data_IF_369256022205
#
_entry.id   IF_369256022205
#
_cell.length_a   1.000
_cell.length_b   1.000
_cell.length_c   1.000
_cell.angle_alpha   90.00
_cell.angle_beta   90.00
_cell.angle_gamma   90.00
#
_symmetry.space_group_name_H-M   'P 1'
#
loop_
_entity.id
_entity.type
_entity.pdbx_description
1 polymer ?
#
# COMPACT_ATOMS: atom_id res chain seq x y z
N UNK A 1 -9.11 -9.50 -31.00
CA UNK A 1 -8.29 -10.42 -29.80
C UNK A 1 -6.92 -9.48 -29.44
N UNK A 2 -7.72 -8.43 -28.58
CA UNK A 2 -6.48 -7.60 -28.36
C UNK A 2 -6.13 -7.94 -26.73
N UNK A 3 -4.50 -7.99 -27.38
CA UNK A 3 -3.54 -9.27 -26.28
C UNK A 3 -3.64 -8.16 -24.79
N UNK A 4 -4.19 -8.36 -24.10
CA UNK A 4 -3.80 -8.16 -22.63
C UNK A 4 -2.23 -8.43 -22.41
N UNK A 5 -1.46 -7.49 -22.68
CA UNK A 5 -0.55 -6.99 -22.14
C UNK A 5 -0.26 -6.59 -20.78
N UNK A 6 -0.27 -7.73 -19.83
CA UNK A 6 0.28 -7.26 -18.44
C UNK A 6 0.92 -6.55 -18.13
N UNK A 7 1.31 -5.16 -17.81
CA UNK A 7 2.55 -4.75 -17.40
C UNK A 7 3.18 -5.57 -16.45
N UNK A 8 4.28 -6.15 -16.41
CA UNK A 8 5.34 -7.27 -15.21
C UNK A 8 5.63 -5.93 -14.26
N UNK A 9 4.84 -6.22 -13.10
CA UNK A 9 5.28 -4.49 -12.17
C UNK A 9 6.58 -4.97 -11.86
N UNK A 10 6.83 -3.57 -11.22
CA UNK A 10 8.10 -3.03 -10.94
C UNK A 10 9.16 -4.23 -9.85
N UNK A 11 8.21 -5.06 -9.64
CA UNK A 11 8.62 -6.03 -8.53
C UNK A 11 9.92 -7.21 -9.00
N UNK A 12 9.71 -7.47 -10.30
CA UNK A 12 10.73 -7.88 -11.02
C UNK A 12 12.24 -7.24 -11.11
N UNK A 13 12.68 -6.20 -10.85
CA UNK A 13 13.81 -5.83 -10.73
C UNK A 13 14.34 -5.24 -9.19
N UNK A 14 15.09 -5.46 -8.67
CA UNK A 14 15.94 -5.12 -7.60
C UNK A 14 15.41 -4.05 -7.06
N UNK A 15 15.13 -3.29 -6.08
CA UNK A 15 15.08 -2.10 -5.40
C UNK A 15 15.92 -1.21 -4.76
N UNK A 16 16.47 -0.11 -5.40
CA UNK A 16 17.18 0.58 -5.38
C UNK A 16 17.34 1.36 -4.03
N UNK A 17 16.47 1.48 -3.31
CA UNK A 17 16.25 1.53 -1.87
C UNK A 17 14.93 0.36 -1.63
N UNK A 18 15.30 0.69 -0.13
CA UNK A 18 13.75 -0.48 0.29
C UNK A 18 14.00 -0.59 2.03
N UNK A 19 13.02 -0.59 2.31
CA UNK A 19 12.60 0.25 3.69
C UNK A 19 11.67 -0.99 4.19
N UNK A 20 11.60 -1.42 5.03
CA UNK A 20 10.35 -2.54 5.72
C UNK A 20 10.25 -2.76 7.09
N UNK A 21 9.05 -2.34 8.14
CA UNK A 21 8.64 -2.62 8.74
C UNK A 21 7.62 -3.15 9.72
N UNK A 22 7.38 -3.67 10.39
CA UNK A 22 6.35 -4.27 11.10
C UNK A 22 5.45 -3.39 12.55
N UNK A 23 4.24 -3.36 12.47
CA UNK A 23 3.42 -2.34 12.75
C UNK A 23 2.02 -3.31 13.94
N UNK A 24 1.81 -2.61 14.89
CA UNK A 24 0.63 -3.70 15.45
C UNK A 24 -0.25 -2.92 15.08
N UNK A 25 -1.57 -4.20 14.71
CA UNK A 25 -2.86 -3.89 14.18
C UNK A 25 -3.25 -3.07 14.90
N UNK A 26 -2.94 -2.00 15.01
CA UNK A 26 -4.11 -0.90 15.72
C UNK A 26 -4.42 0.56 15.11
N UNK A 27 -4.91 1.09 15.55
CA UNK A 27 -5.04 2.67 14.71
C UNK A 27 -3.60 3.60 15.24
N UNK A 28 -3.19 3.50 16.16
CA UNK A 28 -1.54 4.21 16.19
C UNK A 28 -0.48 3.30 15.28
N UNK A 29 -0.47 2.06 15.50
CA UNK A 29 0.21 1.27 14.66
C UNK A 29 0.33 2.01 13.10
N UNK A 30 -1.51 2.07 12.63
CA UNK A 30 -1.34 2.54 11.21
C UNK A 30 -0.71 4.05 11.21
N UNK A 31 -1.14 5.01 12.15
CA UNK A 31 -0.56 6.46 12.15
C UNK A 31 1.07 6.48 11.95
N UNK A 32 1.68 5.74 13.21
CA UNK A 32 2.87 5.05 13.09
C UNK A 32 3.45 4.66 11.26
N UNK A 33 2.91 3.88 11.05
CA UNK A 33 3.17 3.15 10.02
C UNK A 33 3.28 4.37 8.76
N UNK A 34 2.58 5.41 8.88
CA UNK A 34 2.09 6.71 7.28
C UNK A 34 3.57 7.77 7.88
N UNK A 35 3.81 8.19 9.17
CA UNK A 35 5.14 8.77 9.62
C UNK A 35 6.26 8.62 9.32
N UNK A 36 6.35 7.16 9.48
CA UNK A 36 7.68 6.44 8.92
C UNK A 36 7.51 5.97 7.41
N UNK A 37 7.16 5.89 6.68
CA UNK A 37 7.23 5.87 5.09
C UNK A 37 7.35 7.44 4.96
N UNK A 38 6.56 8.74 5.53
CA UNK A 38 6.37 10.17 4.84
C UNK A 38 8.07 10.49 5.65
N UNK A 39 8.95 10.12 6.83
CA UNK A 39 9.41 10.44 7.07
C UNK A 39 10.83 9.82 5.95
N UNK A 40 10.89 8.20 5.76
CA UNK A 40 11.21 7.40 5.20
C UNK A 40 11.79 8.41 3.52
N UNK A 41 10.55 8.76 3.27
CA UNK A 41 10.70 9.57 1.70
C UNK A 41 11.68 10.55 1.84
N UNK A 42 11.49 11.34 2.48
CA UNK A 42 12.12 12.49 2.74
C UNK A 42 13.74 12.22 3.28
N UNK A 43 14.26 10.85 3.95
CA UNK A 43 15.60 10.99 3.67
C UNK A 43 15.92 10.50 2.38
N UNK A 44 14.77 9.85 1.56
CA UNK A 44 15.75 9.89 0.17
C UNK A 44 15.27 10.95 -0.92
N UNK A 45 14.95 11.92 -0.32
CA UNK A 45 15.00 13.02 -1.26
C UNK A 45 13.70 13.30 -1.63
N UNK A 46 12.54 12.97 -1.43
CA UNK A 46 11.36 13.12 -1.65
C UNK A 46 10.73 14.46 -0.59
N UNK A 47 10.96 15.41 -0.11
CA UNK A 47 10.90 16.32 0.57
C UNK A 47 9.03 16.43 1.34
N UNK A 48 9.35 16.36 2.46
CA UNK A 48 7.87 16.58 2.92
C UNK A 48 6.53 17.04 2.09
N UNK A 49 7.01 17.98 1.80
CA UNK A 49 6.39 19.14 1.13
C UNK A 49 6.18 18.52 -0.72
N UNK A 50 7.20 17.87 -1.11
CA UNK A 50 6.34 16.77 -2.32
C UNK A 50 5.36 16.26 -2.62
N UNK A 51 4.71 16.81 -3.69
CA UNK A 51 3.43 15.62 -4.26
C UNK A 51 3.54 14.45 -4.28
N UNK A 52 4.49 13.84 -4.44
CA UNK A 52 4.67 12.34 -4.53
C UNK A 52 5.08 12.03 -2.60
N UNK A 53 5.72 12.67 -1.93
CA UNK A 53 5.40 12.36 0.11
C UNK A 53 4.34 12.21 -0.01
N UNK A 54 3.12 13.26 0.03
CA UNK A 54 2.11 13.59 0.30
C UNK A 54 0.74 12.58 -0.31
N UNK A 55 1.30 11.98 -1.63
CA UNK A 55 0.28 10.79 -2.17
C UNK A 55 0.67 9.76 -1.52
N UNK A 56 2.09 9.21 -1.19
CA UNK A 56 2.55 8.11 -0.79
C UNK A 56 2.20 7.65 0.92
N UNK A 57 1.98 8.77 1.85
CA UNK A 57 1.64 9.44 2.89
C UNK A 57 -0.18 8.51 2.95
N UNK A 58 -0.80 9.24 1.87
CA UNK A 58 -2.00 9.11 2.14
C UNK A 58 -2.41 7.30 1.58
N UNK A 59 -1.72 7.04 0.82
CA UNK A 59 -2.17 5.59 0.46
C UNK A 59 -1.81 4.39 1.08
N UNK A 60 -0.01 4.94 1.91
CA UNK A 60 -0.50 4.19 3.42
C UNK A 60 -1.13 4.13 4.07
N UNK A 61 -1.62 5.46 4.48
CA UNK A 61 -2.83 5.80 5.40
C UNK A 61 -4.16 4.96 5.14
N UNK A 62 -4.55 4.53 4.13
CA UNK A 62 -5.59 3.79 3.64
C UNK A 62 -5.13 2.17 3.84
N UNK A 63 -4.11 1.95 2.95
CA UNK A 63 -4.04 0.50 3.10
C UNK A 63 -3.18 0.07 4.96
N UNK A 64 -3.25 1.12 5.43
CA UNK A 64 -2.75 0.78 6.56
C UNK A 64 -4.03 0.75 7.71
N UNK A 65 -4.81 1.17 7.15
CA UNK A 65 -6.30 1.23 8.16
C UNK A 65 -6.95 0.47 7.16
N UNK A 66 -7.18 -0.06 6.30
CA UNK A 66 -7.43 -1.45 5.59
C UNK A 66 -7.08 -2.57 6.31
N UNK A 67 -5.38 -2.83 6.53
CA UNK A 67 -4.90 -3.90 7.35
C UNK A 67 -5.64 -3.91 8.82
N UNK A 68 -5.72 -2.75 9.44
CA UNK A 68 -6.13 -2.94 11.05
C UNK A 68 -7.31 -3.56 11.12
N UNK A 69 -8.31 -2.49 10.01
CA UNK A 69 -9.63 -2.96 10.41
C UNK A 69 -10.28 -4.43 9.42
N UNK A 70 -9.59 -4.66 8.45
CA UNK A 70 -9.60 -5.73 7.15
C UNK A 70 -9.26 -6.80 7.46
N UNK A 71 -7.67 -6.65 7.92
CA UNK A 71 -6.11 -7.75 7.76
C UNK A 71 -5.91 -8.10 9.62
N UNK A 72 -6.84 -7.55 10.32
CA UNK A 72 -6.39 -8.09 11.49
C UNK A 72 -7.33 -8.85 12.44
N UNK A 73 -6.01 -10.22 12.71
CA UNK A 73 -6.01 -11.25 13.50
C UNK A 73 -5.39 -10.69 15.08
N UNK A 74 -5.76 -11.67 16.11
CA UNK A 74 -5.21 -11.20 17.24
C UNK A 74 -3.90 -11.66 17.34
N UNK A 75 -3.09 -11.18 18.13
CA UNK A 75 -1.66 -10.74 18.21
C UNK A 75 -0.73 -11.14 16.68
N UNK A 76 -1.20 -10.35 16.04
CA UNK A 76 -0.71 -10.29 14.35
C UNK A 76 -0.54 -9.09 14.24
N UNK A 77 1.30 -8.32 13.66
CA UNK A 77 1.19 -7.10 13.08
C UNK A 77 0.94 -7.59 11.80
N UNK A 78 0.66 -5.84 11.27
CA UNK A 78 1.19 -5.98 9.80
C UNK A 78 2.29 -5.27 9.17
N UNK A 79 2.93 -5.60 8.12
CA UNK A 79 3.70 -5.21 7.36
C UNK A 79 3.63 -4.23 6.55
N UNK A 80 4.77 -2.91 6.36
CA UNK A 80 4.79 -2.21 5.15
C UNK A 80 6.39 -2.24 4.72
N UNK A 81 5.97 -2.24 3.73
CA UNK A 81 7.70 -1.85 2.62
C UNK A 81 7.53 -0.88 1.42
N UNK A 82 8.10 0.09 1.51
CA UNK A 82 8.45 1.26 1.12
C UNK A 82 9.80 0.70 -0.23
N UNK A 83 9.64 0.43 -1.48
CA UNK A 83 10.47 0.28 -2.12
C UNK A 83 10.56 1.16 -3.30
N UNK A 84 11.97 1.70 -3.70
CA UNK A 84 12.12 2.55 -5.05
C UNK A 84 12.70 1.76 -5.82
N UNK A 85 12.21 1.20 -7.32
CA UNK A 85 12.77 1.13 -8.39
C UNK A 85 13.00 2.09 -9.28
N UNK A 86 13.74 1.78 -10.45
CA UNK A 86 14.38 3.04 -11.31
C UNK A 86 12.89 3.56 -11.49
N UNK A 87 12.06 3.54 -11.98
CA UNK A 87 11.00 4.90 -12.24
C UNK A 87 9.48 4.93 -11.23
N UNK A 88 9.42 3.85 -10.27
CA UNK A 88 8.31 3.72 -9.57
C UNK A 88 8.74 4.00 -8.17
N UNK A 89 7.93 4.13 -6.68
CA UNK A 89 7.97 4.41 -5.69
C UNK A 89 6.35 3.33 -5.47
N UNK A 90 7.30 1.94 -4.95
CA UNK A 90 6.36 1.41 -4.17
C UNK A 90 6.19 1.23 -2.77
N UNK A 91 4.61 0.96 -2.65
CA UNK A 91 3.82 0.55 -1.04
C UNK A 91 3.59 -0.69 -1.17
N UNK A 92 4.11 -1.36 -0.26
CA UNK A 92 2.84 -2.66 -0.20
C UNK A 92 2.45 -2.68 1.52
N UNK A 93 1.60 -2.86 1.72
CA UNK A 93 0.97 -3.37 2.99
C UNK A 93 0.44 -4.99 3.31
N UNK A 94 1.37 -5.64 4.20
CA UNK A 94 1.11 -7.32 4.30
C UNK A 94 0.24 -7.59 5.67
N UNK A 95 -0.94 -8.75 5.73
CA UNK A 95 -1.63 -8.48 6.77
C UNK A 95 -1.66 -10.50 6.76
N UNK A 96 -2.05 -10.60 7.82
CA UNK A 96 -1.82 -12.12 8.34
C UNK A 96 -3.04 -12.63 7.84
N UNK A 97 -4.28 -11.87 6.99
CA UNK A 97 -5.78 -12.89 6.89
C UNK A 97 -5.94 -12.80 5.82
N UNK A 98 -6.27 -13.99 5.53
CA UNK A 98 -6.06 -14.90 4.06
C UNK A 98 -7.31 -15.02 3.16
N UNK A 99 -8.55 -14.78 3.87
CA UNK A 99 -10.02 -15.27 4.06
C UNK A 99 -10.66 -13.87 3.13
N UNK A 100 -9.95 -12.80 3.72
CA UNK A 100 -10.36 -11.23 2.95
C UNK A 100 -9.23 -10.52 2.28
N UNK A 101 -9.85 -10.84 0.97
CA UNK A 101 -8.81 -9.95 -0.11
C UNK A 101 -9.76 -8.63 -0.58
N UNK A 102 -9.31 -7.85 -0.56
CA UNK A 102 -10.08 -6.71 -1.90
C UNK A 102 -10.70 -7.42 -3.08
N UNK A 103 -11.70 -6.70 -3.10
CA UNK A 103 -12.56 -7.06 -4.46
C UNK A 103 -11.86 -6.59 -5.62
N UNK A 104 -12.22 -7.59 -6.42
CA UNK A 104 -11.50 -7.47 -7.43
C UNK A 104 -11.78 -6.17 -8.59
N UNK A 105 -13.12 -5.77 -8.37
CA UNK A 105 -13.96 -4.49 -8.80
C UNK A 105 -14.29 -3.75 -7.22
N UNK A 106 -13.71 -2.23 -7.79
CA UNK A 106 -13.84 -1.52 -6.17
C UNK A 106 -15.93 -1.04 -6.24
N UNK A 107 -16.45 -1.33 -5.13
CA UNK A 107 -17.73 -0.94 -5.05
C UNK A 107 -17.97 0.77 -5.19
N UNK A 108 -18.99 0.63 -6.12
CA UNK A 108 -19.20 2.38 -5.69
C UNK A 108 -20.01 2.68 -4.53
N UNK A 109 -18.82 3.28 -3.95
CA UNK A 109 -20.03 3.80 -2.65
C UNK A 109 -21.34 4.31 -2.69
N UNK A 110 -22.13 4.16 -1.85
CA UNK A 110 -23.04 5.04 -1.91
C UNK A 110 -22.86 6.69 -0.99
N UNK A 111 -23.52 7.43 -1.48
CA UNK A 111 -23.19 9.04 -1.15
C UNK A 111 -23.05 9.38 0.37
N UNK A 112 -23.44 8.47 0.55
CA UNK A 112 -23.75 8.73 2.26
C UNK A 112 -23.38 7.28 3.21
N UNK A 113 -22.26 6.69 2.40
CA UNK A 113 -21.03 5.47 2.72
C UNK A 113 -19.94 6.04 3.55
N UNK A 114 -20.17 5.96 5.01
CA UNK A 114 -18.99 6.64 5.77
C UNK A 114 -17.86 5.37 5.84
N UNK A 115 -18.05 4.42 5.27
CA UNK A 115 -16.59 3.54 4.92
C UNK A 115 -16.58 2.73 3.33
N UNK A 116 -15.33 2.60 2.86
CA UNK A 116 -15.31 1.96 1.67
C UNK A 116 -14.72 2.34 0.96
N UNK A 117 -14.03 3.73 1.20
CA UNK A 117 -13.68 4.79 -0.19
C UNK A 117 -12.16 4.69 0.26
N UNK A 118 -11.61 4.57 0.90
CA UNK A 118 -9.71 3.87 1.55
C UNK A 118 -8.95 3.40 -0.30
N UNK A 119 -9.34 2.20 -1.17
CA UNK A 119 -9.28 1.75 -1.91
C UNK A 119 -9.43 2.84 -3.26
N UNK A 120 -10.38 3.30 -3.01
CA UNK A 120 -10.98 4.29 -3.93
C UNK A 120 -10.05 5.31 -4.03
N UNK A 121 -9.85 6.29 -3.08
CA UNK A 121 -8.44 6.51 -3.14
C UNK A 121 -7.10 5.94 -3.28
N UNK A 122 -6.82 5.15 -2.82
CA UNK A 122 -5.51 4.24 -3.76
C UNK A 122 -5.50 4.23 -5.27
N UNK A 123 -7.02 3.81 -5.39
CA UNK A 123 -7.17 4.04 -7.14
C UNK A 123 -6.92 4.88 -7.79
N UNK A 124 -7.60 6.10 -7.14
CA UNK A 124 -7.66 7.30 -7.89
C UNK A 124 -5.79 7.91 -7.72
N UNK A 125 -5.03 7.76 -6.49
CA UNK A 125 -4.02 8.19 -6.58
C UNK A 125 -2.74 7.68 -7.13
N UNK A 126 -2.84 6.10 -7.29
CA UNK A 126 -1.46 5.14 -7.55
C UNK A 126 -1.77 5.37 -9.34
N UNK A 127 -0.95 4.74 -10.18
CA UNK A 127 -0.58 4.73 -10.99
C UNK A 127 -0.80 3.22 -11.59
N UNK A 128 -0.71 2.41 -10.50
CA UNK A 128 -1.00 1.30 -10.62
C UNK A 128 -1.13 0.61 -9.04
N UNK A 129 -2.08 -0.36 -8.94
CA UNK A 129 -2.41 -1.25 -7.37
C UNK A 129 -2.75 -2.41 -7.66
N UNK A 130 -2.49 -3.47 -6.65
CA UNK A 130 -3.14 -4.88 -6.67
C UNK A 130 -2.87 -5.02 -5.41
N UNK A 131 -3.15 -6.58 -5.68
CA UNK A 131 -3.27 -7.75 -4.28
C UNK A 131 -2.74 -8.91 -4.76
N UNK A 132 -1.30 -9.49 -3.86
CA UNK A 132 -1.06 -10.16 -4.43
C UNK A 132 -1.01 -11.37 -2.61
N UNK A 133 -0.44 -12.21 -2.98
CA UNK A 133 -0.35 -13.34 -1.90
C UNK A 133 1.05 -12.94 -0.94
N UNK A 134 1.28 -13.56 0.41
CA UNK A 134 2.16 -13.21 1.30
C UNK A 134 3.46 -13.93 0.76
N UNK A 135 4.48 -13.42 0.42
CA UNK A 135 5.24 -14.45 0.10
C UNK A 135 6.18 -15.40 0.98
N UNK A 136 5.94 -16.90 1.02
CA UNK A 136 6.00 -18.12 1.88
C UNK A 136 5.02 -17.61 3.10
N UNK A 137 4.26 -16.82 3.17
CA UNK A 137 3.51 -16.90 4.61
C UNK A 137 2.08 -16.99 4.33
N UNK A 138 1.29 -17.13 4.94
CA UNK A 138 -0.42 -17.12 4.90
C UNK A 138 -0.87 -15.35 4.98
N UNK A 139 -1.80 -14.85 4.13
CA UNK A 139 -2.42 -13.44 4.19
C UNK A 139 -2.03 -13.16 2.30
N UNK A 140 -2.09 -11.63 3.00
CA UNK A 140 -2.20 -10.70 1.71
C UNK A 140 -1.26 -9.60 1.53
N UNK A 141 -0.76 -9.41 0.52
CA UNK A 141 -0.13 -7.87 0.55
C UNK A 141 -1.13 -7.27 -0.43
N UNK A 142 -1.05 -6.12 -0.40
CA UNK A 142 -2.30 -4.91 -1.54
C UNK A 142 -0.70 -3.95 -1.19
N UNK A 143 -0.92 -3.69 -2.75
CA UNK A 143 0.23 -2.83 -2.75
C UNK A 143 -0.11 -1.36 -4.11
N UNK A 144 0.33 -0.67 -4.04
CA UNK A 144 0.53 0.48 -4.97
C UNK A 144 1.86 1.24 -5.59
N UNK A 145 1.60 1.69 -6.67
CA UNK A 145 2.86 2.25 -6.98
C UNK A 145 2.69 3.51 -7.71
N UNK A 146 3.78 4.40 -7.71
CA UNK A 146 3.63 6.22 -8.27
C UNK A 146 4.92 6.70 -8.67
N UNK A 147 4.70 7.05 -10.04
CA UNK A 147 5.82 7.50 -10.72
C UNK A 147 6.51 8.78 -10.24
N UNK A 148 8.05 8.66 -10.11
CA UNK A 148 9.11 9.22 -9.71
C UNK A 148 8.91 10.69 -10.64
N UNK A 149 7.92 11.24 -10.30
CA UNK A 149 7.98 12.52 -11.64
C UNK A 149 8.31 14.07 -10.56
#
# INVERSE_FOLDING_TARGET
MTSLHSPEPAAATAPVRDFAMRFSSTPRGARLARRLVSHRLDDWGYGYDSPLNDTLALITAELAANAVRHGHVPGRDFAVRLAEHPDVLRIEVSDTRTERTPPATLPTPSADAESGRGLLLVAALADHWGTSPRPAAPGKTVWAECRRR
#
